data_IF_807928306772
#
_entry.id   IF_807928306772
#
_cell.length_a   1.000
_cell.length_b   1.000
_cell.length_c   1.000
_cell.angle_alpha   90.00
_cell.angle_beta   90.00
_cell.angle_gamma   90.00
#
_symmetry.space_group_name_H-M   'P 1'
#
loop_
_entity.id
_entity.type
_entity.pdbx_description
1 polymer ?
#
# COMPACT_ATOMS: atom_id res chain seq x y z
N UNK A 1 -3.33 20.82 -4.48
CA UNK A 1 -3.34 20.93 -3.24
C UNK A 1 -4.46 20.18 -2.32
N UNK A 2 -5.19 19.46 -1.83
CA UNK A 2 -6.44 18.71 -0.90
C UNK A 2 -6.47 18.67 0.15
N UNK A 3 -7.24 19.51 0.57
CA UNK A 3 -6.91 19.77 2.19
C UNK A 3 -7.97 19.35 3.38
N UNK A 4 -7.65 18.45 3.67
CA UNK A 4 -8.54 17.58 5.34
C UNK A 4 -9.69 17.47 5.31
N UNK A 5 -10.09 18.91 5.37
CA UNK A 5 -11.53 19.34 4.97
C UNK A 5 -12.26 18.72 3.98
N UNK A 6 -11.28 19.02 3.02
CA UNK A 6 -12.36 18.54 1.73
C UNK A 6 -11.98 16.79 1.28
N UNK A 7 -11.47 15.95 2.35
CA UNK A 7 -11.81 14.71 2.20
C UNK A 7 -12.86 14.07 3.01
N UNK A 8 -14.01 14.67 3.39
CA UNK A 8 -15.06 14.22 3.90
C UNK A 8 -14.29 12.65 5.47
N UNK A 9 -15.44 12.99 6.04
CA UNK A 9 -15.08 11.78 6.89
C UNK A 9 -14.73 10.21 5.92
N UNK A 10 -14.27 9.72 7.15
CA UNK A 10 -13.66 8.53 6.92
C UNK A 10 -14.25 7.65 7.67
N UNK A 11 -14.96 6.30 6.45
CA UNK A 11 -15.78 5.28 6.15
C UNK A 11 -15.33 4.64 7.64
N UNK A 12 -15.70 4.33 8.55
CA UNK A 12 -15.47 3.38 9.68
C UNK A 12 -16.47 2.00 9.55
N UNK A 13 -15.65 0.94 8.80
CA UNK A 13 -16.17 -0.37 9.14
C UNK A 13 -15.80 -1.15 10.36
N UNK A 14 -16.96 -2.17 11.05
CA UNK A 14 -16.80 -2.75 11.72
C UNK A 14 -15.42 -3.55 11.67
N UNK A 15 -15.08 -4.02 10.87
CA UNK A 15 -13.81 -4.52 10.93
C UNK A 15 -12.32 -3.73 10.71
N UNK A 16 -12.60 -2.73 11.07
CA UNK A 16 -11.11 -1.60 10.86
C UNK A 16 -10.79 -1.85 12.48
N UNK A 17 -11.74 -2.22 13.51
CA UNK A 17 -11.01 -2.27 14.87
C UNK A 17 -11.04 -3.76 15.24
N UNK A 18 -10.94 -4.54 14.16
CA UNK A 18 -10.78 -6.33 14.73
C UNK A 18 -9.23 -6.43 14.27
N UNK A 19 -8.18 -6.33 15.19
CA UNK A 19 -6.60 -6.65 15.02
C UNK A 19 -6.86 -7.67 13.86
N UNK A 20 -5.49 -7.59 13.13
CA UNK A 20 -4.85 -8.33 11.79
C UNK A 20 -5.92 -8.23 11.11
N UNK A 21 -7.41 -8.30 11.16
CA UNK A 21 -8.22 -8.28 10.20
C UNK A 21 -7.63 -8.50 8.54
N UNK A 22 -7.23 -6.63 8.27
CA UNK A 22 -7.21 -6.48 6.73
C UNK A 22 -6.22 -7.47 6.24
N UNK A 23 -4.61 -8.12 7.15
CA UNK A 23 -3.52 -8.76 6.82
C UNK A 23 -3.95 -9.65 6.60
N UNK A 24 -4.77 -10.81 7.51
CA UNK A 24 -5.51 -11.55 6.96
C UNK A 24 -6.28 -11.87 5.97
N UNK A 25 -7.16 -11.16 5.68
CA UNK A 25 -7.91 -10.72 4.36
C UNK A 25 -6.97 -10.68 3.08
N UNK A 26 -6.23 -9.81 2.98
CA UNK A 26 -5.12 -10.11 1.91
C UNK A 26 -4.55 -11.21 1.68
N UNK A 27 -3.92 -11.98 2.70
CA UNK A 27 -3.30 -13.50 2.38
C UNK A 27 -4.30 -14.24 2.05
N UNK A 28 -5.62 -14.65 2.50
CA UNK A 28 -6.25 -15.05 2.11
C UNK A 28 -7.00 -14.71 0.54
N UNK A 29 -7.39 -13.63 0.04
CA UNK A 29 -7.68 -13.22 -1.01
C UNK A 29 -7.19 -12.87 -2.01
N UNK A 30 -5.75 -12.55 -1.68
CA UNK A 30 -4.41 -12.77 -2.82
C UNK A 30 -3.22 -13.59 -2.40
N UNK A 31 -3.67 -14.89 -2.44
CA UNK A 31 -2.33 -15.67 -2.38
C UNK A 31 -1.48 -15.73 -2.94
N UNK A 32 -1.45 -14.88 -4.69
CA UNK A 32 -0.31 -14.73 -4.91
C UNK A 32 0.05 -13.31 -4.89
N UNK A 33 0.10 -12.70 -3.86
CA UNK A 33 0.94 -11.70 -3.66
C UNK A 33 2.36 -11.73 -4.08
N UNK A 34 2.61 -11.56 -5.38
CA UNK A 34 4.08 -11.06 -6.48
C UNK A 34 4.67 -10.07 -5.27
N UNK A 35 5.84 -10.31 -4.55
CA UNK A 35 6.71 -9.44 -4.08
C UNK A 35 6.67 -8.78 -5.11
N UNK A 36 6.09 -7.23 -5.29
CA UNK A 36 6.38 -6.39 -5.86
C UNK A 36 7.42 -6.25 -5.12
N UNK A 37 8.36 -6.46 -5.40
CA UNK A 37 10.45 -6.47 -5.75
C UNK A 37 10.13 -5.14 -6.39
N UNK A 38 10.41 -3.91 -6.23
CA UNK A 38 10.73 -2.98 -7.01
C UNK A 38 11.97 -3.72 -7.81
N UNK A 39 11.96 -3.51 -9.28
CA UNK A 39 12.91 -4.15 -9.95
C UNK A 39 14.07 -3.68 -9.72
N UNK A 40 15.32 -3.96 -9.03
CA UNK A 40 16.52 -3.09 -8.74
C UNK A 40 16.50 -1.43 -9.90
N UNK A 41 16.64 -0.49 -9.29
CA UNK A 41 16.79 0.42 -9.83
C UNK A 41 17.74 0.17 -10.81
N UNK A 42 18.09 0.80 -12.55
CA UNK A 42 19.23 0.23 -13.44
C UNK A 42 20.64 1.17 -12.73
N UNK A 43 21.81 0.77 -12.73
CA UNK A 43 22.90 0.73 -12.25
C UNK A 43 22.78 2.43 -12.91
N UNK A 44 23.15 3.49 -11.98
CA UNK A 44 23.16 5.19 -12.34
C UNK A 44 24.29 5.13 -13.22
N UNK A 45 23.75 5.63 -14.41
CA UNK A 45 24.91 6.29 -15.85
C UNK A 45 26.28 6.45 -15.00
N UNK A 46 27.36 6.21 -15.53
CA UNK A 46 28.76 6.82 -14.93
C UNK A 46 28.86 8.13 -15.87
N UNK A 47 28.42 9.10 -16.24
CA UNK A 47 28.50 9.80 -17.18
C UNK A 47 27.44 11.18 -16.79
N UNK A 48 27.50 11.17 -15.51
CA UNK A 48 26.91 12.73 -15.01
C UNK A 48 27.54 13.44 -14.40
N UNK A 49 28.58 14.15 -15.10
CA UNK A 49 29.07 15.09 -14.71
C UNK A 49 28.11 16.28 -14.26
#
# INVERSE_FOLDING_TARGET
MIDEEMRGSAVVMAWDHVPDYISWFYKVSHPIMRLVTAPEPPPRPANLE
#
